data_IF_702611856565
#
_entry.id   IF_702611856565
#
_cell.length_a   1.000
_cell.length_b   1.000
_cell.length_c   1.000
_cell.angle_alpha   90.00
_cell.angle_beta   90.00
_cell.angle_gamma   90.00
#
_symmetry.space_group_name_H-M   'P 1'
#
loop_
_entity.id
_entity.type
_entity.pdbx_description
1 polymer ?
#
# COMPACT_ATOMS: atom_id res chain seq x y z
N UNK A 1 16.20 2.65 -6.88
CA UNK A 1 14.46 3.42 -7.76
C UNK A 1 14.03 3.04 -6.18
N UNK A 2 13.02 4.08 -5.85
CA UNK A 2 11.91 4.44 -5.13
C UNK A 2 10.73 4.65 -5.41
N UNK A 3 9.33 3.47 -5.34
CA UNK A 3 7.78 3.96 -5.82
C UNK A 3 7.29 4.31 -4.42
N UNK A 4 6.60 5.12 -4.18
CA UNK A 4 5.63 5.57 -3.13
C UNK A 4 3.96 5.54 -3.94
N UNK A 5 3.23 4.76 -2.67
CA UNK A 5 1.72 4.50 -2.96
C UNK A 5 1.13 5.44 -1.99
N UNK A 6 0.10 6.19 -2.19
CA UNK A 6 -0.43 6.80 -1.11
C UNK A 6 -2.32 6.63 -1.59
N UNK A 7 -2.40 6.15 -0.95
CA UNK A 7 -3.82 5.18 -0.58
C UNK A 7 -4.61 6.28 0.21
N UNK A 8 -5.88 7.12 -0.16
CA UNK A 8 -7.04 7.43 0.24
C UNK A 8 -7.97 6.75 1.03
N UNK A 9 -7.88 6.70 2.08
CA UNK A 9 -8.64 5.55 3.47
C UNK A 9 -9.53 6.56 4.08
N UNK A 10 -9.78 8.05 3.65
CA UNK A 10 -10.16 9.09 3.99
C UNK A 10 -11.84 8.09 4.43
N UNK A 11 -13.01 8.62 5.33
CA UNK A 11 -14.64 8.08 5.40
C UNK A 11 -15.14 8.66 4.03
N UNK A 12 -14.86 9.29 2.92
CA UNK A 12 -15.68 9.23 1.90
C UNK A 12 -15.53 8.74 1.15
N UNK A 13 -14.18 7.14 1.08
CA UNK A 13 -13.96 6.02 0.28
C UNK A 13 -14.42 4.99 1.15
N UNK A 14 -15.55 4.13 0.29
CA UNK A 14 -16.13 2.93 0.61
C UNK A 14 -15.44 2.14 0.92
N UNK A 15 -15.60 1.06 1.67
CA UNK A 15 -14.78 0.27 1.85
C UNK A 15 -14.39 -0.91 0.78
N UNK A 16 -15.96 -0.90 -0.50
CA UNK A 16 -15.62 -1.74 -1.67
C UNK A 16 -14.59 -0.64 -2.14
N UNK A 17 -14.21 0.38 -2.43
CA UNK A 17 -13.23 1.13 -3.15
C UNK A 17 -11.89 0.87 -2.61
N UNK A 18 -11.70 1.03 -1.43
CA UNK A 18 -10.40 0.98 -0.80
C UNK A 18 -9.99 -0.51 -1.04
N UNK A 19 -10.54 -1.05 -1.09
CA UNK A 19 -10.50 -2.60 -1.40
C UNK A 19 -9.87 -2.65 -2.95
N UNK A 20 -10.92 -2.05 -3.75
CA UNK A 20 -10.59 -2.11 -5.31
C UNK A 20 -9.34 -1.75 -5.82
N UNK A 21 -8.68 0.11 -4.98
CA UNK A 21 -7.15 0.59 -4.86
C UNK A 21 -6.24 -0.29 -4.28
N UNK A 22 -6.48 -1.10 -3.11
CA UNK A 22 -5.61 -1.70 -2.89
C UNK A 22 -5.16 -3.38 -3.65
N UNK A 23 -6.01 -3.66 -4.43
CA UNK A 23 -6.24 -4.79 -5.04
C UNK A 23 -5.50 -3.93 -6.52
N UNK A 24 -5.98 -2.89 -6.87
CA UNK A 24 -5.28 -2.34 -8.20
C UNK A 24 -3.50 -2.35 -7.85
N UNK A 25 -3.67 -1.80 -6.54
CA UNK A 25 -1.96 -1.49 -6.25
C UNK A 25 -1.10 -2.81 -6.45
N UNK A 26 -1.91 -3.97 -5.77
CA UNK A 26 -0.89 -4.94 -5.75
C UNK A 26 -0.53 -6.08 -6.87
N UNK A 27 -1.87 -5.30 -8.35
CA UNK A 27 -1.65 -5.93 -9.14
C UNK A 27 -0.52 -5.30 -10.05
N UNK A 28 -0.02 -4.28 -10.04
CA UNK A 28 0.69 -3.07 -10.06
C UNK A 28 2.11 -3.55 -9.58
N UNK A 29 2.50 -4.01 -8.42
CA UNK A 29 3.71 -4.40 -7.84
C UNK A 29 3.83 -5.95 -8.50
N UNK A 30 2.78 -6.59 -8.76
CA UNK A 30 2.94 -7.96 -9.58
C UNK A 30 3.36 -7.61 -11.00
N UNK A 31 2.80 -6.37 -11.81
CA UNK A 31 3.39 -6.01 -12.71
C UNK A 31 5.02 -5.39 -13.12
N UNK A 32 5.13 -4.65 -11.52
CA UNK A 32 6.47 -4.27 -11.90
C UNK A 32 7.72 -5.64 -11.31
N UNK A 33 7.32 -6.32 -10.53
CA UNK A 33 8.23 -7.64 -10.26
C UNK A 33 8.25 -8.69 -11.04
N UNK A 34 7.24 -8.50 -12.75
CA UNK A 34 7.51 -9.56 -13.47
C UNK A 34 8.73 -9.15 -14.35
N UNK A 35 9.16 -7.34 -14.07
CA UNK A 35 10.55 -7.14 -14.45
C UNK A 35 11.77 -7.73 -13.51
N UNK A 36 12.86 -7.25 -14.09
CA UNK A 36 14.31 -7.62 -13.96
C UNK A 36 14.45 -6.17 -12.91
N UNK A 37 13.57 -5.81 -12.39
CA UNK A 37 13.87 -4.79 -11.15
C UNK A 37 13.32 -4.75 -9.73
N UNK A 38 13.97 -4.66 -8.73
CA UNK A 38 13.55 -4.48 -7.49
C UNK A 38 13.52 -3.11 -6.75
N UNK A 39 12.20 -2.59 -6.97
CA UNK A 39 12.46 -0.46 -6.69
C UNK A 39 11.81 -1.08 -4.82
N UNK A 40 12.20 0.10 -4.19
CA UNK A 40 12.14 -0.06 -2.67
C UNK A 40 10.68 0.52 -2.58
N UNK A 41 9.41 -0.12 -2.11
CA UNK A 41 8.11 0.40 -1.90
C UNK A 41 8.02 1.45 -0.66
N UNK A 42 7.63 2.56 -0.61
CA UNK A 42 7.08 2.93 0.24
C UNK A 42 5.55 3.36 0.34
N UNK A 43 5.01 3.29 1.53
CA UNK A 43 2.91 2.74 1.60
C UNK A 43 2.89 3.40 2.37
N UNK A 44 1.77 4.73 2.13
CA UNK A 44 0.97 5.42 2.87
C UNK A 44 -0.20 5.57 3.17
N UNK A 45 -1.08 5.52 4.12
CA UNK A 45 -2.55 5.43 3.83
C UNK A 45 -2.75 7.12 4.37
N UNK A 46 -3.49 8.11 3.64
CA UNK A 46 -4.09 9.35 4.57
C UNK A 46 -5.45 9.47 4.23
N UNK A 47 -6.35 10.72 5.29
CA UNK A 47 -7.05 10.60 5.64
C UNK A 47 -7.22 11.85 6.80
N UNK A 48 -7.52 12.18 7.76
CA UNK A 48 -7.29 13.20 8.99
C UNK A 48 -6.04 13.18 9.26
N UNK A 49 -5.21 12.03 9.42
CA UNK A 49 -3.64 11.88 9.43
C UNK A 49 -3.32 10.73 8.54
N UNK A 50 -2.24 10.81 8.27
CA UNK A 50 -0.96 10.13 7.03
C UNK A 50 -0.81 9.14 8.34
N UNK A 51 -0.69 7.55 7.25
CA UNK A 51 -0.17 6.56 8.14
C UNK A 51 0.60 5.81 7.42
N UNK A 52 1.71 5.86 8.10
CA UNK A 52 2.92 5.18 7.17
C UNK A 52 2.90 3.45 7.50
N UNK A 53 2.44 2.52 6.23
CA UNK A 53 2.63 1.28 6.28
C UNK A 53 3.36 0.52 5.80
N UNK A 54 4.87 1.44 5.02
CA UNK A 54 6.14 0.86 4.41
C UNK A 54 7.10 1.77 4.45
N UNK A 55 8.48 1.92 4.71
CA UNK A 55 8.67 2.78 4.84
C UNK A 55 10.07 2.08 3.47
N UNK A 56 10.13 3.13 3.15
CA UNK A 56 11.48 2.26 1.56
C UNK A 56 12.82 1.99 2.26
N UNK A 57 13.05 2.81 3.39
CA UNK A 57 14.11 1.85 4.15
C UNK A 57 14.05 0.62 4.83
N UNK A 58 13.28 0.08 4.69
CA UNK A 58 12.43 -1.24 5.44
C UNK A 58 13.28 -2.07 4.45
N UNK A 59 14.00 -3.37 5.24
CA UNK A 59 14.63 -4.55 4.53
C UNK A 59 13.66 -5.39 3.59
N UNK A 60 12.93 -4.93 4.04
CA UNK A 60 12.12 -6.09 3.16
C UNK A 60 11.10 -5.29 1.78
N UNK A 61 11.26 -4.05 1.54
CA UNK A 61 10.24 -2.98 1.03
C UNK A 61 11.10 -3.17 -0.48
N UNK A 62 11.94 -4.07 -0.78
CA UNK A 62 12.32 -4.11 -2.35
C UNK A 62 11.82 -5.71 -2.70
N UNK A 63 11.15 -6.92 -1.47
CA UNK A 63 10.41 -7.83 -1.70
C UNK A 63 9.33 -7.63 -2.02
N UNK A 64 8.89 -8.59 -3.37
CA UNK A 64 7.29 -7.74 -3.81
C UNK A 64 6.85 -8.83 -3.26
N UNK A 65 6.65 -10.30 -3.17
CA UNK A 65 5.98 -11.10 -2.47
C UNK A 65 5.54 -10.61 -0.83
N UNK A 66 6.52 -10.01 -0.03
CA UNK A 66 6.54 -9.79 1.30
C UNK A 66 5.62 -8.48 1.61
N UNK A 67 5.75 -7.47 0.24
CA UNK A 67 4.63 -5.92 0.09
C UNK A 67 3.70 -6.36 -0.10
N UNK A 68 3.11 -7.20 -0.89
CA UNK A 68 1.97 -7.86 -1.29
C UNK A 68 1.41 -8.45 -0.14
N UNK A 69 1.81 -9.44 0.20
CA UNK A 69 1.25 -9.98 1.59
C UNK A 69 0.88 -9.02 2.73
N UNK A 70 1.67 -8.18 3.04
CA UNK A 70 1.51 -7.12 3.82
C UNK A 70 0.44 -5.93 3.47
N UNK A 71 0.07 -5.47 2.04
CA UNK A 71 -0.74 -5.06 1.75
C UNK A 71 -2.25 -5.45 1.82
N UNK A 72 -2.54 -7.12 1.78
CA UNK A 72 -3.44 -8.07 1.74
C UNK A 72 -4.06 -7.76 3.21
N UNK A 73 -3.10 -7.30 4.22
CA UNK A 73 -3.36 -7.21 5.98
C UNK A 73 -3.66 -5.75 6.02
N UNK A 74 -3.85 -4.91 5.09
CA UNK A 74 -4.23 -4.00 5.13
C UNK A 74 -6.02 -3.43 4.69
N UNK A 75 -6.16 -3.37 6.38
CA UNK A 75 -7.68 -3.03 5.99
C UNK A 75 -7.77 -1.90 6.99
N UNK A 76 -8.90 -1.41 6.43
CA UNK A 76 -9.75 0.21 6.90
C UNK A 76 -10.18 -0.38 8.22
N UNK A 77 -9.60 0.35 9.44
CA UNK A 77 -9.82 0.58 10.75
C UNK A 77 -10.63 1.18 11.02
N UNK A 78 -12.07 1.23 10.95
CA UNK A 78 -12.86 2.09 11.33
C UNK A 78 -12.77 2.39 12.55
N UNK A 79 -11.54 2.39 13.40
CA UNK A 79 -11.57 3.48 14.77
C UNK A 79 -10.93 4.51 14.22
N UNK A 80 -10.20 5.05 13.42
CA UNK A 80 -9.26 5.84 13.14
C UNK A 80 -9.85 7.12 12.73
N UNK A 81 -11.02 7.82 12.94
CA UNK A 81 -11.41 8.86 12.28
C UNK A 81 -12.58 9.30 13.52
N UNK A 82 -11.98 8.40 14.97
CA UNK A 82 -12.73 9.32 16.71
C UNK A 82 -12.07 10.18 17.47
#
# INVERSE_FOLDING_TARGET
MNIYFILDASRSISKQNFKDTRNATIKLIEKISSYDISPNYGIVTFATHSKEILNTMNPNSSDAAWVIELMEKVKLTGKAYS
#
